data_IF_010506915122
#
_entry.id   IF_010506915122
#
_cell.length_a   1.000
_cell.length_b   1.000
_cell.length_c   1.000
_cell.angle_alpha   90.00
_cell.angle_beta   90.00
_cell.angle_gamma   90.00
#
_symmetry.space_group_name_H-M   'P 1'
#
loop_
_entity.id
_entity.type
_entity.pdbx_description
1 polymer ?
#
# COMPACT_ATOMS: atom_id res chain seq x y z
N UNK A 1 -8.18 -12.89 -1.43
CA UNK A 1 -6.81 -13.73 -0.81
C UNK A 1 -7.31 -14.78 -1.43
N UNK A 2 -6.42 -15.42 -2.45
CA UNK A 2 -6.75 -17.14 -3.30
C UNK A 2 -6.34 -17.95 -1.94
N UNK A 3 -7.53 -19.40 -2.36
CA UNK A 3 -7.15 -20.15 -1.13
C UNK A 3 -5.58 -20.83 -1.07
N UNK A 4 -5.37 -20.43 0.16
CA UNK A 4 -4.06 -21.21 0.46
C UNK A 4 -2.87 -19.49 0.36
N UNK A 5 -2.84 -18.79 -0.28
CA UNK A 5 -2.15 -17.54 -0.55
C UNK A 5 -1.84 -17.32 0.97
N UNK A 6 -0.32 -16.68 1.43
CA UNK A 6 0.15 -16.39 2.31
C UNK A 6 -0.03 -14.79 2.13
N UNK A 7 -0.05 -14.01 3.58
CA UNK A 7 0.31 -12.90 3.25
C UNK A 7 1.09 -12.15 2.19
N UNK A 8 1.97 -12.64 2.47
CA UNK A 8 3.51 -11.43 1.90
C UNK A 8 2.96 -12.08 0.09
N UNK A 9 2.69 -12.93 -0.04
CA UNK A 9 2.22 -13.29 -1.71
C UNK A 9 0.99 -12.45 -2.28
N UNK A 10 -0.24 -12.52 -1.07
CA UNK A 10 -1.07 -11.10 -1.32
C UNK A 10 -0.32 -9.87 -1.35
N UNK A 11 -0.40 -9.54 -0.60
CA UNK A 11 0.61 -7.90 -1.28
C UNK A 11 1.50 -8.05 -2.28
N UNK A 12 2.66 -8.96 -2.27
CA UNK A 12 3.45 -8.90 -3.40
C UNK A 12 2.48 -9.07 -4.74
N UNK A 13 0.87 -9.51 -5.03
CA UNK A 13 0.58 -9.88 -5.95
C UNK A 13 -0.58 -8.64 -6.53
N UNK A 14 -0.85 -7.81 -5.22
CA UNK A 14 -2.09 -7.00 -5.53
C UNK A 14 -0.86 -5.63 -5.92
N UNK A 15 0.36 -5.16 -5.16
CA UNK A 15 0.67 -4.37 -6.12
C UNK A 15 1.46 -4.86 -7.22
N UNK A 16 1.69 -5.69 -7.55
CA UNK A 16 1.75 -6.17 -9.31
C UNK A 16 0.67 -5.84 -9.86
N UNK A 17 -0.61 -6.39 -10.11
CA UNK A 17 -1.62 -6.07 -10.56
C UNK A 17 -2.28 -4.51 -11.17
N UNK A 18 -1.75 -3.88 -9.55
CA UNK A 18 -2.53 -2.73 -9.65
C UNK A 18 -1.21 -2.14 -10.60
N UNK A 19 -0.12 -1.82 -10.42
CA UNK A 19 0.82 -2.16 -11.71
C UNK A 19 0.74 -2.36 -13.25
N UNK A 20 0.32 -3.19 -13.42
CA UNK A 20 -0.30 -3.57 -14.55
C UNK A 20 -1.39 -2.87 -15.58
N UNK A 21 -2.59 -2.42 -14.31
CA UNK A 21 -4.02 -1.92 -14.35
C UNK A 21 -3.35 -0.38 -14.84
N UNK A 22 -2.87 -0.03 -14.00
CA UNK A 22 -2.42 1.64 -14.53
C UNK A 22 -1.85 1.79 -15.69
N UNK A 23 -0.38 0.43 -16.36
CA UNK A 23 0.23 0.44 -17.58
C UNK A 23 -0.87 0.02 -18.83
N UNK A 24 -1.90 -0.77 -18.52
CA UNK A 24 -2.97 -1.16 -19.32
C UNK A 24 -3.91 0.26 -19.82
N UNK A 25 -4.02 0.99 -18.39
CA UNK A 25 -5.11 2.35 -18.45
C UNK A 25 -4.04 3.16 -19.16
N UNK A 26 -2.96 3.88 -19.64
CA UNK A 26 -2.08 4.39 -20.23
C UNK A 26 -2.25 4.15 -21.48
N UNK A 27 -2.15 2.79 -21.66
CA UNK A 27 -1.91 2.71 -22.77
C UNK A 27 -2.51 3.09 -23.96
N UNK A 28 -4.37 2.74 -23.26
CA UNK A 28 -5.71 2.53 -23.90
C UNK A 28 -5.73 4.05 -24.26
N UNK A 29 -5.21 5.30 -23.24
CA UNK A 29 -5.56 6.40 -23.48
C UNK A 29 -4.77 6.85 -24.53
N UNK A 30 -3.47 6.63 -25.25
CA UNK A 30 -2.45 7.05 -26.06
C UNK A 30 -3.10 6.35 -27.13
N UNK A 31 -3.63 5.44 -27.47
CA UNK A 31 -4.46 5.21 -28.23
C UNK A 31 -5.47 5.77 -28.81
N UNK A 32 -6.83 6.26 -27.81
CA UNK A 32 -7.84 7.04 -27.41
C UNK A 32 -7.36 8.22 -28.72
N UNK A 33 -6.28 9.01 -28.60
CA UNK A 33 -6.24 10.46 -29.08
C UNK A 33 -5.59 10.14 -31.03
N UNK A 34 -6.47 10.08 -32.03
CA UNK A 34 -6.44 10.03 -33.04
C UNK A 34 -6.17 11.68 -33.64
N UNK A 35 -4.45 11.40 -34.14
CA UNK A 35 -4.01 12.47 -34.59
C UNK A 35 -3.36 13.39 -34.47
N UNK A 36 -1.99 13.18 -33.72
CA UNK A 36 -0.81 13.79 -33.18
C UNK A 36 -0.09 14.00 -34.89
N UNK A 37 -0.73 15.18 -35.67
CA UNK A 37 -0.25 15.82 -36.87
C UNK A 37 0.79 15.66 -36.57
N UNK A 38 1.89 14.96 -37.51
CA UNK A 38 3.30 15.31 -37.18
C UNK A 38 3.91 15.90 -37.63
N UNK A 39 4.69 16.68 -36.43
CA UNK A 39 5.58 18.20 -36.82
C UNK A 39 6.04 17.81 -38.02
N UNK A 40 6.05 18.96 -39.03
CA UNK A 40 7.09 19.20 -40.02
C UNK A 40 8.45 19.26 -40.07
N UNK A 41 8.94 19.15 -38.85
CA UNK A 41 10.59 19.67 -38.53
C UNK A 41 11.69 18.51 -38.37
N UNK A 42 11.06 17.15 -38.13
CA UNK A 42 11.50 15.98 -37.89
C UNK A 42 12.21 16.13 -36.20
N UNK A 43 11.76 16.45 -35.63
CA UNK A 43 11.85 16.98 -33.76
C UNK A 43 10.69 16.18 -33.00
N UNK A 44 11.08 14.60 -33.35
CA UNK A 44 10.30 14.24 -31.95
C UNK A 44 9.53 14.66 -30.62
N UNK A 45 8.58 15.05 -30.99
CA UNK A 45 8.52 15.73 -29.34
C UNK A 45 8.84 14.78 -28.07
N UNK A 46 9.42 15.27 -27.23
CA UNK A 46 9.85 14.53 -26.36
C UNK A 46 8.07 13.75 -25.59
N UNK A 47 7.91 12.50 -25.99
CA UNK A 47 6.41 11.90 -25.49
C UNK A 47 6.74 10.80 -25.01
N UNK A 48 8.16 10.33 -25.53
CA UNK A 48 8.28 8.93 -24.84
C UNK A 48 9.61 8.79 -23.40
N UNK A 49 9.18 9.82 -22.68
CA UNK A 49 9.50 9.79 -21.26
C UNK A 49 9.32 7.96 -20.97
N UNK A 50 9.97 7.50 -20.23
CA UNK A 50 9.98 5.96 -19.99
C UNK A 50 9.14 6.58 -18.45
N UNK A 51 7.90 6.24 -18.67
CA UNK A 51 6.98 6.37 -17.79
C UNK A 51 7.07 5.26 -16.53
N UNK A 52 7.80 5.68 -15.37
CA UNK A 52 7.54 4.93 -14.28
C UNK A 52 6.60 4.67 -13.85
N UNK A 53 5.68 3.46 -13.36
CA UNK A 53 4.68 3.43 -12.35
C UNK A 53 5.37 2.53 -11.23
N UNK A 54 4.81 3.11 -9.98
CA UNK A 54 5.10 2.76 -8.91
C UNK A 54 3.54 2.74 -8.46
N UNK A 55 3.20 1.08 -7.89
CA UNK A 55 2.07 0.38 -7.47
C UNK A 55 2.31 -0.11 -5.86
N UNK A 56 1.76 0.09 -4.72
CA UNK A 56 1.92 -0.35 -3.76
C UNK A 56 0.26 -1.19 -3.01
N UNK A 57 0.59 -1.89 -2.36
CA UNK A 57 -0.86 -2.46 -1.05
C UNK A 57 -0.34 -2.80 -0.11
N UNK A 58 -1.11 -2.48 0.84
CA UNK A 58 -0.43 -2.46 2.14
C UNK A 58 -1.72 -3.06 3.05
N UNK A 59 -1.47 -4.46 3.99
CA UNK A 59 -2.14 -5.06 4.61
C UNK A 59 -2.37 -5.00 5.97
N UNK A 60 -2.73 -5.47 6.91
CA UNK A 60 -2.68 -5.67 8.20
C UNK A 60 -2.97 -6.97 8.92
N UNK A 61 -1.81 -7.54 9.38
CA UNK A 61 -1.66 -9.34 9.47
C UNK A 61 -1.36 -9.10 10.92
N UNK A 62 -2.83 -10.12 11.76
CA UNK A 62 -2.78 -10.35 13.15
C UNK A 62 -2.81 -12.33 12.83
N UNK A 63 -2.32 -13.03 13.90
CA UNK A 63 -2.50 -14.31 13.77
C UNK A 63 -2.55 -15.08 12.11
N UNK A 64 -2.09 -14.54 11.12
CA UNK A 64 -2.12 -15.06 10.27
C UNK A 64 -3.30 -14.65 9.27
N UNK A 65 -3.86 -13.51 9.64
CA UNK A 65 -5.47 -13.22 9.06
C UNK A 65 -5.22 -12.11 8.55
N UNK A 66 -5.71 -11.36 7.18
CA UNK A 66 -5.27 -10.53 6.61
C UNK A 66 -6.43 -9.31 7.66
N UNK A 67 -6.35 -8.38 7.75
CA UNK A 67 -7.09 -7.26 8.23
C UNK A 67 -7.47 -6.15 6.92
N UNK A 68 -8.54 -6.29 6.46
CA UNK A 68 -8.81 -4.82 5.57
C UNK A 68 -9.39 -3.82 6.52
N UNK A 69 -10.45 -3.40 5.13
CA UNK A 69 -10.44 -2.33 5.85
C UNK A 69 -12.20 -2.47 6.37
N UNK A 70 -12.50 -1.82 7.56
CA UNK A 70 -13.89 -2.60 8.39
C UNK A 70 -14.88 -1.71 6.96
N UNK A 71 -16.07 -2.63 7.38
CA UNK A 71 -17.23 -2.78 6.87
C UNK A 71 -17.67 -1.82 7.60
N UNK A 72 -17.89 -1.75 8.50
CA UNK A 72 -18.95 -1.01 9.49
C UNK A 72 -18.34 -0.57 10.86
N UNK A 73 -18.82 0.20 11.57
CA UNK A 73 -18.38 0.55 12.79
C UNK A 73 -17.89 -0.60 13.94
N UNK A 74 -19.02 -1.64 13.76
CA UNK A 74 -18.71 -2.99 14.66
C UNK A 74 -17.57 -3.41 14.65
N UNK A 75 -17.50 -3.54 12.90
CA UNK A 75 -16.49 -4.14 12.27
C UNK A 75 -15.09 -3.62 12.90
N UNK A 76 -15.00 -2.42 12.90
CA UNK A 76 -13.56 -1.21 13.14
C UNK A 76 -13.45 -2.05 14.59
N UNK A 77 -14.57 -1.50 15.63
CA UNK A 77 -14.56 -1.69 16.92
C UNK A 77 -14.07 -3.67 17.23
N UNK A 78 -14.36 -4.66 16.17
CA UNK A 78 -14.13 -5.68 16.68
C UNK A 78 -12.39 -5.71 16.14
N UNK A 79 -11.84 -5.95 15.17
CA UNK A 79 -10.71 -5.09 14.86
C UNK A 79 -9.51 -4.67 15.61
N UNK A 80 -10.21 -3.15 16.24
CA UNK A 80 -9.31 -2.98 17.84
C UNK A 80 -9.10 -3.81 18.86
N UNK A 81 -10.25 -4.70 19.10
CA UNK A 81 -10.11 -5.35 19.99
C UNK A 81 -9.32 -6.82 19.62
N UNK A 82 -9.54 -6.89 18.95
CA UNK A 82 -7.84 -7.85 17.99
C UNK A 82 -6.87 -7.33 18.17
N UNK A 83 -6.57 -6.54 18.28
CA UNK A 83 -5.16 -5.78 18.07
C UNK A 83 -4.60 -5.23 18.93
N UNK A 84 -5.70 -5.09 20.58
CA UNK A 84 -5.33 -4.58 22.11
C UNK A 84 -4.60 -5.19 22.59
N UNK A 85 -3.72 -4.82 23.02
CA UNK A 85 -2.58 -5.56 23.73
C UNK A 85 -1.44 -6.07 23.13
N UNK A 86 -1.24 -6.28 21.99
CA UNK A 86 -0.34 -7.41 21.27
C UNK A 86 0.15 -6.61 20.26
N UNK A 87 1.47 -7.34 19.61
CA UNK A 87 1.66 -7.07 18.40
C UNK A 87 1.42 -7.37 16.85
N UNK A 88 1.62 -7.19 16.10
CA UNK A 88 0.93 -7.03 14.46
C UNK A 88 1.89 -7.07 13.55
N UNK A 89 1.68 -7.46 12.13
CA UNK A 89 2.70 -7.20 11.45
C UNK A 89 1.68 -5.97 10.21
N UNK A 90 2.57 -5.33 9.91
CA UNK A 90 1.98 -4.53 8.26
C UNK A 90 2.85 -4.80 7.38
N UNK A 91 2.21 -5.48 6.27
CA UNK A 91 2.98 -5.71 5.26
C UNK A 91 2.60 -4.49 4.12
N UNK A 92 3.53 -4.37 3.54
CA UNK A 92 3.22 -3.46 2.25
C UNK A 92 4.14 -3.97 1.14
N UNK A 93 3.60 -4.82 0.02
CA UNK A 93 3.48 -5.09 -1.44
C UNK A 93 4.57 -3.72 -2.31
N UNK A 94 5.14 -3.65 -2.74
CA UNK A 94 5.54 -2.53 -3.80
C UNK A 94 6.24 -3.36 -4.83
N UNK A 95 5.30 -2.32 -6.09
CA UNK A 95 5.76 -2.53 -7.91
C UNK A 95 6.56 -1.69 -7.85
N UNK A 96 7.78 -1.71 -8.97
CA UNK A 96 7.99 -0.32 -9.66
C UNK A 96 8.27 -1.06 -11.12
N UNK A 97 7.75 -0.09 -12.52
CA UNK A 97 7.53 -1.25 -13.53
C UNK A 97 7.61 0.44 -13.88
N UNK A 98 8.53 0.01 -15.54
CA UNK A 98 9.09 0.65 -17.12
C UNK A 98 8.32 -0.32 -17.81
N UNK A 99 8.30 0.17 -18.91
CA UNK A 99 8.05 -0.62 -20.11
C UNK A 99 9.49 -2.08 -20.73
N UNK A 100 10.42 -1.30 -20.21
CA UNK A 100 11.61 -2.82 -20.06
C UNK A 100 11.41 -3.48 -18.82
N UNK A 101 11.14 -3.13 -17.59
CA UNK A 101 11.59 -3.79 -16.67
C UNK A 101 10.36 -3.40 -15.39
N UNK A 102 10.42 -4.99 -14.10
CA UNK A 102 9.24 -4.66 -13.52
C UNK A 102 10.44 -5.41 -12.14
N UNK A 103 10.19 -4.72 -11.18
CA UNK A 103 10.88 -4.97 -9.94
C UNK A 103 10.43 -5.13 -8.62
N UNK A 104 10.22 -5.46 -7.61
CA UNK A 104 9.13 -5.17 -6.51
C UNK A 104 10.14 -6.01 -5.25
N UNK A 105 9.38 -5.22 -3.98
CA UNK A 105 9.72 -6.11 -2.84
C UNK A 105 8.31 -6.14 -2.20
N UNK A 106 8.74 -7.07 -0.73
CA UNK A 106 7.64 -6.58 0.46
C UNK A 106 8.08 -6.22 1.16
N UNK A 107 7.32 -4.74 1.96
CA UNK A 107 8.41 -4.66 3.05
C UNK A 107 7.77 -5.46 4.01
N UNK A 108 7.75 -5.28 5.66
CA UNK A 108 7.37 -5.71 6.74
C UNK A 108 7.62 -4.54 8.00
N UNK A 109 6.65 -4.54 9.11
CA UNK A 109 6.81 -3.78 10.00
C UNK A 109 5.82 -4.31 11.61
N UNK A 110 6.65 -4.64 12.01
CA UNK A 110 5.78 -4.90 13.24
C UNK A 110 5.30 -4.05 14.45
N UNK A 111 4.04 -3.58 14.68
CA UNK A 111 3.51 -2.62 15.51
C UNK A 111 2.77 -3.25 16.55
N UNK A 112 3.02 -2.57 17.48
CA UNK A 112 2.70 -2.93 19.13
C UNK A 112 1.85 -2.10 19.53
N UNK A 113 0.47 -2.81 20.07
CA UNK A 113 -0.62 -1.47 20.25
C UNK A 113 -0.69 -2.21 21.96
N UNK A 114 -0.91 -1.18 22.75
CA UNK A 114 -0.94 -1.40 23.96
C UNK A 114 -2.47 -1.76 24.55
N UNK A 115 -2.92 -1.89 25.59
CA UNK A 115 -4.17 -2.87 26.07
C UNK A 115 -5.27 -1.34 25.82
N UNK A 116 -5.87 -1.67 25.29
CA UNK A 116 -7.08 -0.72 24.97
C UNK A 116 -8.20 -1.25 25.72
N UNK A 117 -8.82 -0.11 26.28
CA UNK A 117 -10.07 0.08 27.37
C UNK A 117 -11.23 0.00 26.10
N UNK A 118 -12.50 -0.24 26.61
CA UNK A 118 -13.93 -0.35 25.84
C UNK A 118 -13.58 0.99 25.63
N UNK A 119 -13.63 2.08 26.33
CA UNK A 119 -13.76 3.42 26.09
C UNK A 119 -12.86 4.15 25.13
N UNK A 120 -11.35 3.56 25.25
CA UNK A 120 -10.53 3.99 24.21
C UNK A 120 -11.26 3.59 22.88
N UNK A 121 -11.88 2.25 22.78
CA UNK A 121 -12.18 1.61 21.59
C UNK A 121 -13.68 2.51 21.01
N UNK A 122 -13.93 2.72 21.90
CA UNK A 122 -15.38 3.46 21.40
C UNK A 122 -14.81 5.07 20.91
N UNK A 123 -14.01 5.82 22.13
CA UNK A 123 -13.47 6.75 21.30
C UNK A 123 -12.57 7.28 19.75
N UNK A 124 -11.75 5.76 19.95
CA UNK A 124 -11.45 5.98 18.53
C UNK A 124 -12.43 5.65 17.50
N UNK A 125 -13.49 4.75 17.80
CA UNK A 125 -14.47 4.12 16.66
C UNK A 125 -15.19 5.60 16.26
N UNK A 126 -15.71 6.50 17.45
CA UNK A 126 -16.01 7.68 17.07
C UNK A 126 -15.59 8.74 16.42
N UNK A 127 -14.20 8.64 16.38
CA UNK A 127 -13.62 9.81 15.23
C UNK A 127 -13.73 9.47 14.10
N UNK A 128 -14.59 7.82 13.66
CA UNK A 128 -14.29 8.06 12.12
C UNK A 128 -12.84 7.44 11.46
N UNK A 129 -12.06 8.36 12.15
CA UNK A 129 -10.19 8.24 11.08
C UNK A 129 -10.07 6.97 10.90
N UNK A 130 -10.53 5.61 11.42
CA UNK A 130 -9.87 4.46 11.07
C UNK A 130 -11.10 3.63 9.91
N UNK A 131 -11.75 3.90 9.24
CA UNK A 131 -13.16 3.84 8.78
C UNK A 131 -12.94 3.28 6.79
N UNK A 132 -11.68 3.54 6.74
CA UNK A 132 -11.08 3.27 5.00
C UNK A 132 -9.41 3.11 5.43
N UNK A 133 -8.98 2.53 6.36
CA UNK A 133 -8.24 1.94 6.89
C UNK A 133 -8.01 0.56 7.05
N UNK A 134 -6.59 -0.08 6.39
CA UNK A 134 -6.36 -1.97 6.82
C UNK A 134 -6.32 -1.97 8.72
N UNK A 135 -7.06 -3.02 8.99
CA UNK A 135 -7.25 -3.04 10.42
C UNK A 135 -7.46 -1.76 11.39
N UNK A 136 -8.19 -1.20 10.87
CA UNK A 136 -9.42 0.37 10.90
C UNK A 136 -8.57 1.31 12.04
N UNK A 137 -7.07 1.03 11.79
CA UNK A 137 -6.64 2.48 12.71
C UNK A 137 -5.23 3.40 11.32
N UNK A 138 -4.80 4.43 11.74
CA UNK A 138 -3.95 5.50 11.06
C UNK A 138 -2.68 5.72 12.18
N UNK A 139 -1.49 5.23 11.82
CA UNK A 139 -1.15 5.08 12.79
C UNK A 139 -0.05 7.16 12.67
N UNK A 140 -0.51 7.48 11.78
CA UNK A 140 -0.35 8.56 11.71
C UNK A 140 -1.21 9.80 12.12
N UNK A 141 -2.37 9.55 12.82
CA UNK A 141 -3.55 10.57 13.68
C UNK A 141 -3.77 9.74 14.42
N UNK A 142 -4.92 9.64 15.62
CA UNK A 142 -5.19 9.71 16.73
C UNK A 142 -4.85 8.47 17.75
N UNK A 143 -4.95 6.70 16.51
CA UNK A 143 -4.14 6.09 17.12
C UNK A 143 -2.68 5.63 17.19
N UNK A 144 -2.08 7.25 17.21
CA UNK A 144 -0.57 7.54 17.64
C UNK A 144 -0.40 6.97 19.17
N UNK A 145 -1.72 7.29 19.97
CA UNK A 145 -1.38 7.65 21.23
C UNK A 145 -1.16 5.64 21.85
N UNK A 146 -2.05 4.93 21.27
CA UNK A 146 -1.82 3.63 21.59
C UNK A 146 -0.88 2.93 21.34
N UNK A 147 0.26 3.39 20.33
CA UNK A 147 0.89 2.75 19.56
C UNK A 147 2.65 3.15 20.43
N UNK A 148 2.96 2.31 21.65
CA UNK A 148 4.30 2.83 21.85
C UNK A 148 5.31 2.29 21.17
N UNK A 149 5.37 1.67 20.56
CA UNK A 149 6.57 0.49 19.44
C UNK A 149 6.16 0.33 18.32
N UNK A 150 7.10 0.59 16.81
CA UNK A 150 7.01 -0.24 16.27
C UNK A 150 8.63 -1.00 15.76
N UNK A 151 8.74 -2.14 15.25
CA UNK A 151 10.12 -2.76 14.97
C UNK A 151 9.63 -2.66 13.10
N UNK A 152 10.90 -1.83 12.55
CA UNK A 152 10.81 -1.60 11.34
C UNK A 152 10.98 0.12 10.84
N UNK A 153 9.93 -0.08 9.28
CA UNK A 153 9.77 1.21 9.17
C UNK A 153 8.12 1.81 9.11
N UNK A 154 8.28 3.14 9.97
CA UNK A 154 7.29 3.86 9.74
C UNK A 154 6.21 4.58 8.48
N UNK A 155 7.33 4.51 7.85
CA UNK A 155 6.33 5.05 6.18
C UNK A 155 5.65 4.06 5.75
N UNK A 156 6.63 2.66 6.45
CA UNK A 156 5.85 1.47 5.78
C UNK A 156 4.34 1.40 6.22
N UNK A 157 4.28 1.45 7.25
CA UNK A 157 2.65 1.13 8.24
C UNK A 157 1.96 2.87 7.96
N UNK A 158 2.49 3.23 7.28
CA UNK A 158 1.65 5.00 6.21
C UNK A 158 0.88 4.54 5.42
N UNK A 159 1.64 3.15 4.72
CA UNK A 159 1.48 2.92 3.47
C UNK A 159 2.40 2.85 2.12
N UNK A 160 3.81 3.65 2.15
CA UNK A 160 4.76 3.28 1.18
C UNK A 160 6.22 3.27 1.71
N UNK A 161 6.49 2.15 1.91
CA UNK A 161 8.12 2.32 2.30
C UNK A 161 9.18 2.92 1.72
N UNK A 162 9.79 4.28 1.68
CA UNK A 162 9.85 5.06 0.45
C UNK A 162 11.22 4.74 0.24
N UNK A 163 12.19 4.32 1.44
CA UNK A 163 13.71 3.69 0.47
C UNK A 163 13.77 2.80 -0.05
N UNK A 164 12.90 1.63 0.47
CA UNK A 164 12.41 0.33 -0.98
C UNK A 164 12.35 1.27 -1.95
N UNK A 165 11.08 1.73 -2.38
CA UNK A 165 10.68 2.49 -3.22
C UNK A 165 11.91 3.49 -4.28
N UNK A 166 12.58 3.82 -3.57
CA UNK A 166 13.81 4.53 -3.84
C UNK A 166 14.63 3.83 -4.60
N UNK A 167 15.30 2.68 -4.23
CA UNK A 167 16.30 2.24 -4.54
C UNK A 167 15.74 1.32 -5.73
N UNK A 168 14.73 1.01 -5.64
CA UNK A 168 13.69 -0.08 -6.57
C UNK A 168 13.64 0.63 -8.01
N UNK A 169 13.95 2.15 -7.71
CA UNK A 169 13.37 3.06 -9.26
C UNK A 169 15.12 3.13 -9.49
N UNK A 170 16.12 3.22 -8.58
CA UNK A 170 17.04 3.32 -9.29
C UNK A 170 17.33 1.87 -9.91
N UNK A 171 17.04 1.12 -9.48
CA UNK A 171 17.30 -0.42 -9.96
C UNK A 171 16.69 -0.29 -11.61
N UNK A 172 15.70 -0.14 -11.41
CA UNK A 172 14.84 0.14 -13.06
C UNK A 172 15.54 1.24 -14.00
N UNK A 173 15.99 2.33 -13.68
CA UNK A 173 16.48 3.22 -14.55
C UNK A 173 18.17 2.91 -14.53
N UNK A 174 18.39 2.63 -14.11
CA UNK A 174 20.36 2.42 -13.78
C UNK A 174 20.44 1.47 -14.94
N UNK A 175 19.98 0.62 -14.82
CA UNK A 175 19.93 -1.06 -15.73
C UNK A 175 19.24 -0.80 -17.14
#
# INVERSE_FOLDING_TARGET
MRPGERPHDYVRRLALEKGAAVERALASDREAVPGAVGNPDGRTKSGDADVLIVAADTSVIVDGQILGKPVDAADSERMLRLLSGRSHLVLTGVSVRSSAREVGVVAETAVFVQELSEADVAWYVASGEGVDKAGAYAIQGLASRFIPRIEGSYVNVVGLPVAEVARLIDEVVTK
#
